data_IF_071779456887
#
_entry.id   IF_071779456887
#
_cell.length_a   1.000
_cell.length_b   1.000
_cell.length_c   1.000
_cell.angle_alpha   90.00
_cell.angle_beta   90.00
_cell.angle_gamma   90.00
#
_symmetry.space_group_name_H-M   'P 1'
#
loop_
_entity.id
_entity.type
_entity.pdbx_description
1 polymer ?
#
# COMPACT_ATOMS: atom_id res chain seq x y z
N UNK A 1 -35.55 25.89 -24.58
CA UNK A 1 -34.83 26.21 -23.38
C UNK A 1 -35.62 25.27 -22.46
N UNK A 2 -35.25 24.13 -21.94
CA UNK A 2 -36.06 23.45 -20.79
C UNK A 2 -35.14 23.50 -19.21
N UNK A 3 -35.40 24.25 -18.15
CA UNK A 3 -34.86 24.62 -16.98
C UNK A 3 -33.76 22.75 -16.44
N UNK A 4 -32.53 22.90 -16.59
CA UNK A 4 -32.00 21.63 -15.69
C UNK A 4 -32.24 21.54 -14.07
N UNK A 5 -33.20 20.50 -13.74
CA UNK A 5 -33.60 20.18 -12.75
C UNK A 5 -32.01 19.47 -11.71
N UNK A 6 -31.47 20.75 -10.46
CA UNK A 6 -30.47 20.31 -9.83
C UNK A 6 -31.30 19.72 -9.00
N UNK A 7 -30.95 18.11 -8.18
CA UNK A 7 -31.40 17.48 -7.11
C UNK A 7 -30.55 17.72 -6.06
N UNK A 8 -30.79 17.91 -4.84
CA UNK A 8 -29.99 17.05 -3.67
C UNK A 8 -30.11 16.50 -2.97
N UNK A 9 -29.28 15.43 -2.74
CA UNK A 9 -29.24 14.41 -1.77
C UNK A 9 -28.31 14.30 -0.82
N UNK A 10 -29.12 14.80 0.97
CA UNK A 10 -28.25 14.93 2.10
C UNK A 10 -27.98 13.58 2.57
N UNK A 11 -26.72 13.63 2.66
CA UNK A 11 -26.24 12.51 3.64
C UNK A 11 -25.00 13.07 4.52
N UNK A 12 -25.28 13.30 5.52
CA UNK A 12 -24.55 14.13 6.76
C UNK A 12 -23.76 14.77 5.92
N UNK A 13 -22.95 15.01 6.74
CA UNK A 13 -21.71 16.42 6.58
C UNK A 13 -21.19 17.32 5.50
N UNK A 14 -21.94 16.47 4.44
CA UNK A 14 -21.58 17.10 2.83
C UNK A 14 -22.21 16.67 1.81
N UNK A 15 -22.73 17.81 1.44
CA UNK A 15 -23.83 17.98 -0.08
C UNK A 15 -22.48 17.72 -1.26
N UNK A 16 -23.00 16.71 -2.04
CA UNK A 16 -22.10 16.56 -3.67
C UNK A 16 -23.08 16.66 -4.62
N UNK A 17 -22.41 17.65 -5.26
CA UNK A 17 -22.87 18.27 -6.77
C UNK A 17 -23.41 16.85 -7.53
N UNK A 18 -24.16 16.66 -8.17
CA UNK A 18 -24.18 15.74 -9.14
C UNK A 18 -24.76 15.92 -10.57
N UNK A 19 -23.94 15.58 -12.13
CA UNK A 19 -24.03 16.21 -13.29
C UNK A 19 -24.12 14.80 -14.43
N UNK A 20 -25.68 14.38 -14.67
CA UNK A 20 -25.62 13.17 -14.96
C UNK A 20 -25.42 12.80 -16.57
N UNK A 21 -24.27 13.57 -16.86
CA UNK A 21 -23.51 13.82 -18.47
C UNK A 21 -21.99 13.16 -18.03
N UNK A 22 -21.71 12.89 -16.37
CA UNK A 22 -20.23 12.84 -16.42
C UNK A 22 -20.18 11.03 -15.96
N UNK A 23 -19.38 10.45 -16.83
CA UNK A 23 -19.18 8.86 -15.89
C UNK A 23 -18.71 9.42 -14.56
N UNK A 24 -19.37 8.23 -13.41
CA UNK A 24 -19.20 8.39 -12.26
C UNK A 24 -17.36 8.40 -12.21
N UNK A 25 -16.64 9.00 -11.93
CA UNK A 25 -15.50 9.37 -10.70
C UNK A 25 -15.76 9.01 -9.46
N UNK A 26 -15.63 7.70 -9.09
CA UNK A 26 -15.60 7.33 -7.43
C UNK A 26 -14.85 8.02 -7.23
N UNK A 27 -14.18 9.08 -6.78
CA UNK A 27 -13.24 9.95 -5.85
C UNK A 27 -13.35 9.41 -4.61
N UNK A 28 -13.06 8.34 -3.48
CA UNK A 28 -13.15 8.13 -2.55
C UNK A 28 -12.11 8.98 -1.65
N UNK A 29 -12.30 10.28 -1.27
CA UNK A 29 -11.70 10.95 -0.58
C UNK A 29 -11.55 10.87 0.47
N UNK A 30 -10.27 10.09 1.00
CA UNK A 30 -9.72 9.45 2.33
C UNK A 30 -9.39 11.09 2.97
N UNK A 31 -9.76 11.12 4.37
CA UNK A 31 -9.34 12.51 4.93
C UNK A 31 -7.64 11.83 5.16
N UNK A 32 -6.83 12.84 4.97
CA UNK A 32 -5.48 12.87 5.61
C UNK A 32 -4.94 13.82 5.62
N UNK A 33 -3.99 13.79 6.65
CA UNK A 33 -3.55 15.62 7.41
C UNK A 33 -3.20 16.10 6.55
N UNK A 34 -4.01 17.67 6.56
CA UNK A 34 -3.73 18.26 5.55
C UNK A 34 -1.78 19.15 5.05
N UNK A 35 -1.01 18.39 5.72
CA UNK A 35 0.20 18.94 5.96
C UNK A 35 1.48 18.11 5.63
N UNK A 36 0.91 16.85 5.16
CA UNK A 36 2.01 16.52 4.12
C UNK A 36 2.03 16.25 2.95
N UNK A 37 1.56 17.03 1.84
CA UNK A 37 1.92 16.72 0.23
C UNK A 37 2.58 15.68 0.00
N UNK A 38 2.14 14.41 -0.03
CA UNK A 38 2.89 13.23 -0.73
C UNK A 38 2.76 13.65 -2.50
N UNK A 39 4.31 13.68 -2.99
CA UNK A 39 3.90 13.88 -4.82
C UNK A 39 3.09 12.85 -5.06
N UNK A 40 2.04 13.86 -6.00
CA UNK A 40 0.56 13.36 -6.76
C UNK A 40 0.78 12.34 -7.65
N UNK A 41 1.56 11.15 -7.17
CA UNK A 41 0.74 10.25 -7.36
C UNK A 41 -0.01 8.85 -7.07
N UNK A 42 -0.41 9.78 -5.90
CA UNK A 42 -1.33 8.74 -4.90
C UNK A 42 -2.76 9.19 -5.48
N UNK A 43 -2.80 8.74 -7.04
CA UNK A 43 -4.04 8.50 -7.68
C UNK A 43 -3.99 7.36 -8.12
N UNK A 44 -5.52 6.94 -6.95
CA UNK A 44 -5.61 5.49 -7.06
C UNK A 44 -5.76 4.32 -8.48
N UNK A 45 -4.84 3.49 -8.00
CA UNK A 45 -4.45 1.66 -8.56
C UNK A 45 -6.44 2.07 -8.88
N UNK A 46 -6.38 0.97 -10.38
CA UNK A 46 -7.74 0.47 -10.17
C UNK A 46 -8.00 -0.84 -9.38
N UNK A 47 -9.07 -1.40 -9.28
CA UNK A 47 -9.18 -2.59 -8.52
C UNK A 47 -8.47 -3.66 -9.15
N UNK A 48 -8.50 -3.23 -10.55
CA UNK A 48 -7.61 -4.28 -11.29
C UNK A 48 -6.06 -4.30 -11.65
N UNK A 49 -5.21 -2.90 -11.09
CA UNK A 49 -4.45 -2.96 -10.84
C UNK A 49 -3.78 -3.65 -9.28
N UNK A 50 -4.20 -2.97 -8.47
CA UNK A 50 -4.39 -3.47 -7.55
C UNK A 50 -4.41 -5.16 -7.03
N UNK A 51 -5.19 -5.77 -7.66
CA UNK A 51 -5.44 -7.12 -8.19
C UNK A 51 -4.37 -7.60 -8.62
N UNK A 52 -3.54 -7.38 -9.62
CA UNK A 52 -2.43 -7.92 -10.16
C UNK A 52 -1.02 -7.55 -9.54
N UNK A 53 -1.25 -6.50 -9.02
CA UNK A 53 -0.09 -6.35 -8.28
C UNK A 53 0.19 -7.31 -6.99
N UNK A 54 -1.58 -7.52 -5.98
CA UNK A 54 -1.21 -8.75 -5.20
C UNK A 54 -1.33 -9.78 -5.55
N UNK A 55 -0.80 -10.28 -7.20
CA UNK A 55 -0.89 -11.45 -7.78
C UNK A 55 0.75 -11.71 -7.73
N UNK A 56 1.12 -10.29 -8.39
CA UNK A 56 2.59 -10.40 -8.22
C UNK A 56 3.67 -10.83 -7.30
N UNK A 57 3.03 -10.30 -6.11
CA UNK A 57 3.55 -10.30 -4.83
C UNK A 57 3.49 -11.38 -4.33
N UNK A 58 2.31 -11.98 -4.30
CA UNK A 58 2.01 -13.80 -3.84
C UNK A 58 3.34 -14.62 -4.60
N UNK A 59 3.10 -14.25 -5.70
CA UNK A 59 4.26 -14.94 -6.52
C UNK A 59 5.17 -15.10 -6.02
N UNK A 60 6.11 -13.66 -5.55
CA UNK A 60 7.43 -13.51 -5.62
C UNK A 60 7.90 -14.04 -3.95
N UNK A 61 6.50 -13.95 -3.14
CA UNK A 61 6.44 -14.39 -1.61
C UNK A 61 6.50 -15.78 -1.63
N UNK A 62 5.92 -16.50 -2.82
CA UNK A 62 6.17 -18.51 -3.02
C UNK A 62 7.45 -18.31 -3.22
N UNK A 63 8.21 -17.95 -4.05
CA UNK A 63 9.38 -18.43 -4.61
C UNK A 63 10.21 -17.89 -3.49
N UNK A 64 10.56 -17.17 -2.50
CA UNK A 64 10.88 -16.76 -1.07
C UNK A 64 11.11 -18.32 -0.33
N UNK A 65 12.53 -18.29 -0.45
CA UNK A 65 12.49 -19.57 0.48
C UNK A 65 12.35 -19.56 2.16
N UNK A 66 12.01 -17.93 2.80
CA UNK A 66 11.55 -17.99 3.97
C UNK A 66 9.63 -18.58 4.07
N UNK A 67 9.47 -17.51 3.25
CA UNK A 67 7.88 -17.30 3.17
C UNK A 67 7.16 -18.55 2.49
N UNK A 68 7.69 -19.18 1.78
CA UNK A 68 7.20 -20.18 1.10
C UNK A 68 6.62 -21.60 2.27
N UNK A 69 7.15 -21.11 3.46
CA UNK A 69 7.33 -22.25 4.59
C UNK A 69 6.12 -21.93 5.72
N UNK A 70 5.57 -20.91 5.18
CA UNK A 70 4.07 -20.30 5.86
C UNK A 70 2.98 -21.14 5.84
N UNK A 71 2.95 -22.13 7.06
CA UNK A 71 1.60 -23.02 7.09
C UNK A 71 0.58 -22.41 8.65
N UNK A 72 0.93 -21.75 9.15
CA UNK A 72 -0.15 -21.42 9.91
C UNK A 72 -0.13 -20.06 10.32
N UNK A 73 -1.10 -19.44 9.46
CA UNK A 73 -1.86 -19.40 8.28
C UNK A 73 -0.83 -19.59 6.95
N UNK A 74 -1.61 -20.11 6.19
CA UNK A 74 -0.98 -20.61 4.97
C UNK A 74 -0.43 -19.06 3.68
N UNK A 75 0.13 -18.98 3.35
CA UNK A 75 0.90 -17.81 2.62
C UNK A 75 -0.40 -17.32 1.20
N UNK A 76 -1.47 -16.87 1.32
CA UNK A 76 -2.96 -16.57 0.30
C UNK A 76 -2.88 -15.15 0.13
N UNK A 77 -3.91 -14.70 -0.81
CA UNK A 77 -4.00 -13.45 -0.94
C UNK A 77 -4.50 -12.57 0.24
N UNK A 78 -5.24 -13.65 1.33
CA UNK A 78 -5.60 -12.80 2.65
C UNK A 78 -4.44 -12.47 3.43
N UNK A 79 -3.22 -13.21 3.07
CA UNK A 79 -2.15 -12.44 4.01
C UNK A 79 -1.95 -10.93 4.33
N UNK A 80 -2.23 -10.49 3.39
CA UNK A 80 -2.19 -8.88 2.53
C UNK A 80 -2.90 -8.11 2.96
N UNK A 81 -2.71 -6.83 4.09
CA UNK A 81 -3.48 -6.06 4.94
C UNK A 81 -3.02 -4.70 3.66
N UNK A 82 -4.28 -3.75 3.09
CA UNK A 82 -3.89 -2.56 2.79
C UNK A 82 -4.00 -1.24 4.15
N UNK A 83 -2.74 -0.80 4.02
CA UNK A 83 -2.56 0.44 5.18
C UNK A 83 -3.05 1.60 4.28
N UNK A 84 -4.16 2.34 4.78
CA UNK A 84 -4.70 3.91 4.23
C UNK A 84 -3.66 5.08 4.50
N UNK A 85 -2.74 4.37 5.39
CA UNK A 85 -1.90 5.97 5.44
C UNK A 85 -0.19 5.60 5.85
N UNK A 86 0.45 6.46 6.20
CA UNK A 86 1.99 5.88 6.33
C UNK A 86 2.08 5.60 7.87
N UNK A 87 1.55 6.47 8.67
CA UNK A 87 1.51 6.12 10.03
C UNK A 87 1.08 4.52 10.62
N UNK A 88 -0.38 4.27 9.77
CA UNK A 88 -0.66 3.13 10.10
C UNK A 88 -0.16 2.05 9.55
N UNK A 89 0.74 2.22 8.41
CA UNK A 89 1.89 0.99 8.02
C UNK A 89 3.08 1.27 9.29
N UNK A 90 3.58 2.32 9.43
CA UNK A 90 4.80 2.10 10.81
C UNK A 90 4.01 1.56 12.33
N UNK A 91 2.81 1.51 12.42
CA UNK A 91 2.10 0.87 13.86
C UNK A 91 2.18 -0.81 13.44
N UNK A 92 1.83 -1.13 12.32
CA UNK A 92 1.61 -2.30 11.94
C UNK A 92 3.37 -3.20 12.25
N UNK A 93 4.45 -2.25 11.09
CA UNK A 93 5.76 -3.10 11.20
C UNK A 93 6.44 -2.70 12.40
N UNK A 94 5.35 -1.96 13.69
CA UNK A 94 6.39 -2.07 14.86
C UNK A 94 5.77 -2.94 15.63
N UNK A 95 4.58 -3.53 15.55
CA UNK A 95 3.72 -3.83 16.50
C UNK A 95 4.48 -5.19 16.81
N UNK A 96 5.23 -5.91 15.47
CA UNK A 96 5.72 -7.46 15.74
C UNK A 96 4.78 -8.09 16.04
N UNK A 97 4.74 -9.62 16.36
CA UNK A 97 3.98 -11.04 16.87
C UNK A 97 3.45 -11.38 15.54
N UNK A 98 4.29 -11.21 14.16
CA UNK A 98 3.43 -11.71 13.21
C UNK A 98 3.96 -13.00 12.97
N UNK A 99 3.03 -13.22 12.00
CA UNK A 99 2.87 -15.06 11.55
C UNK A 99 4.13 -14.75 10.01
N UNK A 100 4.72 -15.59 9.57
CA UNK A 100 5.54 -15.65 8.20
C UNK A 100 4.47 -15.76 7.39
N UNK A 101 4.87 -14.75 6.37
CA UNK A 101 4.21 -14.35 4.94
C UNK A 101 3.39 -13.06 5.34
N UNK A 102 2.69 -12.84 6.25
CA UNK A 102 1.96 -11.63 6.82
C UNK A 102 2.75 -10.35 5.99
N UNK A 103 1.50 -10.10 6.01
CA UNK A 103 2.05 -8.62 4.68
C UNK A 103 1.22 -7.36 4.75
N UNK A 104 1.67 -6.20 5.00
CA UNK A 104 1.28 -4.87 4.89
C UNK A 104 1.71 -4.12 3.69
N UNK A 105 0.43 -3.24 2.99
CA UNK A 105 1.01 -2.70 1.89
C UNK A 105 0.58 -1.25 2.05
N UNK A 106 0.97 -0.40 1.22
CA UNK A 106 0.70 1.38 1.10
C UNK A 106 0.89 1.41 -0.25
N UNK A 107 -0.14 1.75 -1.21
CA UNK A 107 -0.04 1.84 -2.67
C UNK A 107 0.63 0.82 -2.90
N UNK A 108 1.98 1.08 -3.30
CA UNK A 108 2.69 0.20 -5.06
C UNK A 108 4.04 -0.39 -3.80
N UNK A 109 4.47 -0.19 -2.57
CA UNK A 109 4.66 -0.76 -1.83
C UNK A 109 4.55 -1.70 -0.81
N UNK A 110 5.08 -2.89 -0.92
CA UNK A 110 4.81 -3.84 0.08
C UNK A 110 5.87 -4.47 0.46
N UNK A 111 5.41 -5.10 2.23
CA UNK A 111 6.37 -5.81 2.80
C UNK A 111 5.76 -7.02 3.14
N UNK A 112 6.21 -8.31 3.55
CA UNK A 112 6.16 -9.06 3.60
C UNK A 112 6.99 -9.96 4.48
N UNK A 113 6.58 -10.26 5.54
CA UNK A 113 7.11 -10.90 6.86
C UNK A 113 7.77 -12.12 6.41
N UNK A 114 9.42 -12.13 6.66
CA UNK A 114 10.01 -13.62 6.39
C UNK A 114 10.74 -14.15 7.47
N UNK A 115 10.31 -13.72 8.59
CA UNK A 115 10.81 -14.32 10.21
C UNK A 115 9.93 -14.19 10.98
N UNK A 116 9.76 -15.31 11.97
CA UNK A 116 8.45 -15.69 12.39
C UNK A 116 8.96 -13.92 13.55
N UNK A 117 7.87 -13.30 13.87
CA UNK A 117 7.45 -12.50 14.89
C UNK A 117 7.83 -10.92 14.96
N UNK A 118 7.94 -11.02 12.84
CA UNK A 118 7.64 -9.76 12.20
C UNK A 118 9.10 -8.34 12.20
N UNK A 119 10.06 -9.54 12.49
CA UNK A 119 11.49 -9.27 12.95
C UNK A 119 12.59 -8.54 11.09
N UNK A 120 11.96 -9.36 10.43
CA UNK A 120 12.60 -8.91 9.03
C UNK A 120 11.38 -9.14 7.76
N UNK A 121 11.72 -7.97 7.01
CA UNK A 121 10.39 -8.11 5.74
C UNK A 121 11.24 -7.11 4.65
N UNK A 122 10.22 -8.65 3.61
CA UNK A 122 11.08 -8.52 2.37
C UNK A 122 10.02 -7.08 1.63
N UNK A 123 10.95 -6.40 0.91
CA UNK A 123 9.94 -5.56 0.59
C UNK A 123 9.91 -5.41 -1.21
N UNK A 124 8.47 -4.83 -1.76
CA UNK A 124 8.48 -4.61 -3.12
C UNK A 124 7.85 -3.56 -2.71
N UNK A 125 8.50 -3.19 -4.56
CA UNK A 125 7.84 -1.93 -4.96
C UNK A 125 7.18 -1.50 -6.39
N UNK A 126 6.20 -1.50 -6.69
CA UNK A 126 5.42 -1.83 -7.88
C UNK A 126 5.52 -3.97 -8.43
N UNK A 127 6.91 -4.20 -8.79
CA UNK A 127 6.84 -5.57 -9.58
C UNK A 127 8.19 -5.98 -8.70
N UNK A 128 8.51 -5.16 -8.14
CA UNK A 128 10.47 -5.34 -7.95
C UNK A 128 10.62 -5.69 -6.51
N UNK A 129 11.39 -6.82 -6.20
CA UNK A 129 11.75 -7.04 -4.60
C UNK A 129 13.40 -6.46 -5.23
N UNK A 130 13.36 -5.79 -3.85
CA UNK A 130 14.75 -4.99 -4.04
C UNK A 130 15.65 -5.11 -2.53
N UNK A 131 14.97 -5.25 -1.50
CA UNK A 131 15.82 -5.25 -0.08
C UNK A 131 14.92 -6.35 1.13
N UNK A 132 15.83 -6.67 1.95
CA UNK A 132 14.89 -7.04 3.34
C UNK A 132 15.25 -6.08 4.23
N UNK A 133 14.63 -5.65 5.11
CA UNK A 133 14.54 -4.72 6.16
C UNK A 133 14.35 -5.45 7.65
N UNK A 134 14.63 -4.83 8.46
CA UNK A 134 14.53 -4.80 10.26
C UNK A 134 14.39 -3.66 10.56
N UNK A 135 12.26 -3.24 10.58
CA UNK A 135 12.20 -1.91 11.00
C UNK A 135 12.34 -1.46 11.82
N UNK A 136 12.42 -2.21 13.52
CA UNK A 136 13.54 -1.99 14.50
C UNK A 136 14.21 -1.46 14.37
N UNK A 137 15.39 -1.35 13.08
CA UNK A 137 16.92 -1.22 13.09
C UNK A 137 16.55 0.68 12.41
N UNK A 138 15.74 0.92 12.06
CA UNK A 138 15.40 2.38 11.39
C UNK A 138 15.46 3.53 12.52
N UNK A 139 16.36 4.25 11.84
CA UNK A 139 16.60 5.77 12.65
C UNK A 139 15.83 6.59 12.30
N UNK A 140 14.90 6.73 11.16
CA UNK A 140 14.17 7.27 10.28
C UNK A 140 13.33 6.92 9.10
N UNK A 141 12.27 6.04 9.41
CA UNK A 141 11.96 4.90 8.56
C UNK A 141 10.84 6.10 7.61
N UNK A 142 10.58 7.68 7.71
CA UNK A 142 9.60 8.61 6.48
C UNK A 142 10.47 8.81 5.73
N UNK A 143 12.03 9.11 6.04
CA UNK A 143 12.64 9.62 5.48
C UNK A 143 13.32 8.52 4.33
N UNK A 144 13.13 7.11 4.56
CA UNK A 144 14.03 5.92 3.90
C UNK A 144 12.52 5.57 3.01
N UNK A 145 11.30 5.73 3.32
CA UNK A 145 10.45 5.38 2.44
C UNK A 145 10.10 6.37 1.45
N UNK A 146 10.26 7.90 1.94
CA UNK A 146 10.35 8.88 1.02
C UNK A 146 11.12 8.69 -0.20
N UNK A 147 12.88 8.57 0.06
CA UNK A 147 13.32 7.93 -0.80
C UNK A 147 13.30 7.10 -1.65
N UNK A 148 12.64 5.90 -1.01
CA UNK A 148 11.98 4.49 -2.17
C UNK A 148 11.19 5.05 -3.01
N UNK A 149 9.80 5.78 -2.65
CA UNK A 149 8.82 6.10 -3.46
C UNK A 149 9.78 6.98 -4.32
N UNK A 150 11.09 7.86 -4.56
CA UNK A 150 10.77 8.97 -5.08
C UNK A 150 12.14 8.14 -6.42
N UNK A 151 12.89 6.96 -5.81
CA UNK A 151 13.79 5.99 -6.33
C UNK A 151 13.54 5.47 -7.71
N UNK A 152 14.39 5.34 -8.72
CA UNK A 152 14.20 4.85 -9.83
C UNK A 152 14.40 3.38 -10.34
N UNK A 153 13.77 2.46 -10.51
CA UNK A 153 13.91 0.80 -10.84
C UNK A 153 15.33 0.34 -10.12
N UNK A 154 16.49 1.23 -11.23
CA UNK A 154 17.70 1.25 -10.88
C UNK A 154 18.31 1.12 -10.06
N UNK A 155 17.70 2.39 -9.30
CA UNK A 155 18.47 3.01 -8.03
C UNK A 155 17.60 1.79 -7.14
N UNK A 156 16.86 1.36 -7.09
CA UNK A 156 15.94 0.18 -5.95
C UNK A 156 17.03 -1.22 -6.11
N UNK A 157 17.03 -1.31 -7.31
CA UNK A 157 17.92 -2.81 -7.65
C UNK A 157 19.57 -2.60 -7.15
N UNK A 158 20.02 -1.49 -7.05
CA UNK A 158 21.76 -1.06 -6.73
C UNK A 158 21.55 -0.49 -5.84
N UNK A 159 20.69 -0.74 -4.53
CA UNK A 159 20.29 -0.11 -3.28
C UNK A 159 20.77 1.81 -3.51
N UNK A 160 20.87 2.14 -4.08
CA UNK A 160 21.78 4.17 -4.03
C UNK A 160 20.45 4.65 -4.14
N UNK A 161 19.73 4.82 -2.80
CA UNK A 161 18.50 5.86 -2.98
C UNK A 161 19.00 6.41 -1.84
#
# INVERSE_FOLDING_TARGET
>A
MRPSATYYIRTGKSSVLFNPRQKPLVSIIFGGDPHFIYPARAGQFSFKEVKAMLQEWLGIGRTNPWIKEAADPPFTEKSFYRCLCLDELMEKLEHGNWCLGQAFYLGNLCFINQVEGGDEWLVIRGKLAFESITYRAFKDFKNWYRRVMSASDRQLKNLCY
#
